data_IF_614432523080
#
_entry.id   IF_614432523080
#
_cell.length_a   1.000
_cell.length_b   1.000
_cell.length_c   1.000
_cell.angle_alpha   90.00
_cell.angle_beta   90.00
_cell.angle_gamma   90.00
#
_symmetry.space_group_name_H-M   'P 1'
#
loop_
_entity.id
_entity.type
_entity.pdbx_description
1 polymer ?
#
# COMPACT_ATOMS: atom_id res chain seq x y z
N UNK A 1 -9.86 -0.98 16.92
CA UNK A 1 -8.85 -0.77 17.63
C UNK A 1 -7.55 -1.14 17.57
N UNK A 2 -6.65 -0.66 18.40
CA UNK A 2 -5.25 -0.41 17.43
C UNK A 2 -4.40 -0.96 18.29
N UNK A 3 -4.02 -2.18 18.44
CA UNK A 3 -2.24 -2.70 19.80
C UNK A 3 -1.30 -1.78 19.47
N UNK A 4 -0.75 -1.72 20.42
CA UNK A 4 0.27 -0.49 20.55
C UNK A 4 0.00 0.70 21.05
N UNK A 5 -1.05 0.73 21.44
CA UNK A 5 -1.49 2.17 21.88
C UNK A 5 -1.91 2.35 23.38
N UNK A 6 -2.09 3.91 23.69
CA UNK A 6 -2.02 3.71 25.45
C UNK A 6 -3.23 3.53 26.16
N UNK A 7 -4.17 2.85 25.34
CA UNK A 7 -5.47 2.11 25.56
C UNK A 7 -5.20 0.96 25.77
N UNK A 8 -4.40 -0.12 24.56
CA UNK A 8 -4.25 -1.40 24.71
C UNK A 8 -3.21 -1.89 24.30
N UNK A 9 -2.37 -2.92 24.64
CA UNK A 9 -0.58 -3.16 24.69
C UNK A 9 -0.39 -3.58 23.43
N UNK A 10 0.72 -3.98 23.01
CA UNK A 10 1.07 -4.24 21.74
C UNK A 10 0.97 -5.62 21.38
N UNK A 11 1.20 -6.52 20.52
CA UNK A 11 1.16 -8.06 19.98
C UNK A 11 2.87 -8.88 19.90
N UNK A 12 3.94 -7.87 20.08
CA UNK A 12 4.84 -8.33 20.00
C UNK A 12 5.56 -8.85 21.57
N UNK A 13 4.88 -9.74 22.02
CA UNK A 13 4.61 -10.91 23.32
C UNK A 13 4.52 -11.89 23.02
N UNK A 14 4.86 -12.83 24.29
CA UNK A 14 4.33 -14.42 24.22
C UNK A 14 2.87 -14.25 24.56
N UNK A 15 1.96 -13.50 24.75
CA UNK A 15 0.45 -13.53 25.03
C UNK A 15 0.07 -11.96 24.69
N UNK A 16 -0.84 -12.09 24.06
CA UNK A 16 -1.53 -10.94 23.81
C UNK A 16 -3.05 -11.52 24.48
N UNK A 17 -3.60 -10.09 24.58
CA UNK A 17 -5.27 -10.08 24.65
C UNK A 17 -5.94 -9.64 23.27
N UNK A 18 -6.66 -10.10 23.02
CA UNK A 18 -7.81 -9.79 21.84
C UNK A 18 -9.13 -9.14 22.30
N UNK A 19 -9.35 -8.25 22.73
CA UNK A 19 -10.69 -7.35 22.55
C UNK A 19 -11.48 -7.83 21.87
N UNK A 20 -13.11 -8.11 21.89
CA UNK A 20 -14.16 -8.09 21.12
C UNK A 20 -13.78 -8.99 20.23
N UNK A 21 -13.39 -10.47 20.46
CA UNK A 21 -13.11 -11.56 19.91
C UNK A 21 -13.88 -11.93 18.73
N UNK A 22 -15.49 -12.06 18.88
CA UNK A 22 -16.52 -12.49 17.96
C UNK A 22 -16.45 -11.07 16.84
N UNK A 23 -15.69 -10.51 16.40
CA UNK A 23 -15.33 -9.47 15.58
C UNK A 23 -13.97 -9.21 14.86
N UNK A 24 -13.13 -9.99 15.99
CA UNK A 24 -12.08 -8.88 15.57
C UNK A 24 -11.26 -10.14 15.31
N UNK A 25 -11.09 -11.75 15.44
CA UNK A 25 -10.86 -12.81 15.27
C UNK A 25 -11.25 -13.33 13.61
N UNK A 26 -10.13 -13.79 13.18
CA UNK A 26 -11.30 -15.05 12.31
C UNK A 26 -9.95 -16.39 12.43
N UNK A 27 -10.74 -17.39 12.11
CA UNK A 27 -10.10 -19.03 12.14
C UNK A 27 -8.57 -18.58 10.78
N UNK A 28 -7.56 -19.32 11.14
CA UNK A 28 -6.57 -19.65 10.04
C UNK A 28 -7.13 -20.27 9.04
N UNK A 29 -6.91 -20.46 7.49
CA UNK A 29 -7.51 -21.00 6.60
C UNK A 29 -6.30 -22.13 6.70
N UNK A 30 -6.25 -23.47 6.43
CA UNK A 30 -5.53 -24.45 6.16
C UNK A 30 -4.48 -24.38 4.83
N UNK A 31 -4.92 -23.54 4.11
CA UNK A 31 -4.72 -23.31 2.31
C UNK A 31 -3.68 -21.75 2.19
N UNK A 32 -3.48 -21.13 3.22
CA UNK A 32 -2.31 -20.17 3.57
C UNK A 32 -1.52 -20.50 4.79
N UNK A 33 -0.31 -19.87 4.47
CA UNK A 33 0.85 -20.29 5.73
C UNK A 33 0.83 -19.37 6.41
N UNK A 34 1.08 -19.99 7.74
CA UNK A 34 0.82 -19.02 9.26
C UNK A 34 2.10 -17.41 8.96
N UNK A 35 3.40 -17.57 7.88
CA UNK A 35 4.46 -16.49 7.38
C UNK A 35 3.43 -15.86 6.80
N UNK A 36 2.37 -16.02 5.65
CA UNK A 36 1.37 -15.21 5.13
C UNK A 36 0.48 -14.47 5.85
N UNK A 37 -0.21 -15.55 6.83
CA UNK A 37 -1.26 -14.84 7.64
C UNK A 37 -0.70 -13.96 8.47
N UNK A 38 0.38 -13.39 9.28
CA UNK A 38 0.94 -12.15 9.60
C UNK A 38 0.42 -11.01 8.57
N UNK A 39 0.95 -10.88 7.72
CA UNK A 39 0.38 -10.00 6.68
C UNK A 39 -1.33 -9.55 6.85
N UNK A 40 -1.69 -10.37 7.39
CA UNK A 40 -3.37 -9.75 7.18
C UNK A 40 -3.61 -9.15 8.57
N UNK A 41 -2.42 -8.99 9.39
CA UNK A 41 -2.62 -8.43 10.68
C UNK A 41 -2.68 -6.76 10.53
N UNK A 42 -2.38 -5.99 9.01
CA UNK A 42 -2.35 -4.66 8.82
C UNK A 42 -1.78 -4.85 7.28
N UNK A 43 -0.66 -5.38 6.63
CA UNK A 43 0.21 -4.25 5.79
C UNK A 43 -0.66 -5.27 4.39
N UNK A 44 -1.39 -6.43 4.37
CA UNK A 44 -1.96 -6.60 2.91
C UNK A 44 -3.00 -6.25 2.95
N UNK A 45 -4.29 -6.49 3.92
CA UNK A 45 -5.65 -5.48 3.87
C UNK A 45 -5.49 -4.13 3.90
N UNK A 46 -4.33 -3.10 4.47
CA UNK A 46 -4.22 -1.82 4.51
C UNK A 46 -3.55 -1.86 2.47
N UNK A 47 -2.85 -2.32 2.00
CA UNK A 47 -2.61 -2.29 0.66
C UNK A 47 -3.28 -2.89 -0.13
N UNK A 48 -4.58 -3.61 0.07
CA UNK A 48 -5.59 -4.01 -0.50
C UNK A 48 -6.69 -3.08 -0.61
N UNK A 49 -7.14 -2.15 0.81
CA UNK A 49 -7.76 -1.25 1.06
C UNK A 49 -7.68 -0.09 0.04
N UNK A 50 -6.26 0.27 -0.24
CA UNK A 50 -5.92 1.48 -0.83
C UNK A 50 -6.33 1.38 -2.76
N UNK A 51 -6.20 0.26 -3.09
CA UNK A 51 -6.91 -0.01 -4.67
C UNK A 51 -8.11 0.02 -4.54
N UNK A 52 -9.17 -0.81 -3.34
CA UNK A 52 -10.16 -1.38 -3.39
C UNK A 52 -10.88 0.27 -3.31
N UNK A 53 -10.65 1.31 -2.49
CA UNK A 53 -11.21 2.40 -1.94
C UNK A 53 -10.73 3.23 -3.77
N UNK A 54 -9.79 3.26 -3.90
CA UNK A 54 -9.26 3.97 -4.94
C UNK A 54 -10.79 3.68 -6.50
N UNK A 55 -10.57 1.99 -6.73
CA UNK A 55 -11.81 1.47 -7.41
C UNK A 55 -13.08 2.22 -7.07
N UNK A 56 -13.84 2.34 -5.61
CA UNK A 56 -14.77 2.26 -5.73
C UNK A 56 -15.20 3.68 -5.42
N UNK A 57 -14.51 4.79 -5.67
CA UNK A 57 -14.35 6.26 -6.02
C UNK A 57 -14.53 6.64 -7.38
N UNK A 58 -13.58 5.40 -8.12
CA UNK A 58 -13.58 5.87 -9.41
C UNK A 58 -14.80 6.51 -10.28
N UNK A 59 -15.00 7.11 -11.03
CA UNK A 59 -16.56 6.83 -11.85
C UNK A 59 -16.64 5.84 -12.43
N UNK A 60 -18.33 5.16 -12.73
CA UNK A 60 -18.84 4.16 -13.00
C UNK A 60 -18.29 3.89 -14.28
N UNK A 61 -18.20 5.38 -15.29
CA UNK A 61 -17.65 4.80 -16.94
C UNK A 61 -16.29 4.49 -16.42
N UNK A 62 -15.56 4.40 -15.87
CA UNK A 62 -14.14 3.91 -15.57
C UNK A 62 -13.79 2.30 -16.37
N UNK A 63 -13.26 2.40 -17.03
CA UNK A 63 -12.37 1.26 -17.43
C UNK A 63 -11.39 0.53 -16.92
N UNK A 64 -11.37 -0.20 -15.96
CA UNK A 64 -10.25 -0.40 -15.30
C UNK A 64 -9.33 -0.97 -16.35
N UNK A 65 -9.09 -2.21 -17.21
CA UNK A 65 -8.40 -2.76 -18.22
C UNK A 65 -7.99 -1.48 -19.25
N UNK A 66 -8.53 -0.30 -19.07
CA UNK A 66 -7.90 0.99 -20.04
C UNK A 66 -7.44 2.04 -19.70
N UNK A 67 -7.26 2.14 -17.96
CA UNK A 67 -6.60 2.48 -17.19
C UNK A 67 -5.41 2.37 -16.39
N UNK A 68 -4.87 3.75 -16.69
CA UNK A 68 -3.18 4.08 -16.01
C UNK A 68 -3.65 4.11 -14.37
N UNK A 69 -3.31 3.56 -13.11
CA UNK A 69 -3.15 3.46 -11.64
C UNK A 69 -1.57 3.36 -11.14
N UNK A 70 -1.70 4.25 -10.23
CA UNK A 70 -0.14 4.59 -10.05
C UNK A 70 0.07 4.28 -8.44
N UNK A 71 0.86 3.32 -8.12
CA UNK A 71 1.33 3.49 -6.41
C UNK A 71 2.32 4.08 -5.98
N UNK A 72 2.21 4.94 -5.01
CA UNK A 72 3.32 5.97 -4.71
C UNK A 72 3.52 5.18 -3.30
N UNK A 73 5.51 4.72 -3.49
CA UNK A 73 5.57 4.28 -2.09
C UNK A 73 5.89 2.31 -2.45
N UNK A 74 6.92 1.92 -2.51
CA UNK A 74 7.13 0.54 -2.34
C UNK A 74 7.49 0.08 -1.43
N UNK A 75 7.25 0.32 0.15
CA UNK A 75 7.35 -0.29 1.43
C UNK A 75 6.67 -1.52 1.43
N UNK A 76 6.55 -2.66 2.43
CA UNK A 76 5.52 -3.64 2.32
C UNK A 76 4.61 -3.10 2.03
N UNK A 77 3.66 -2.12 2.80
CA UNK A 77 2.41 -1.97 2.51
C UNK A 77 1.92 -1.63 1.17
N UNK A 78 3.17 -0.68 0.47
CA UNK A 78 3.30 -0.35 -0.78
C UNK A 78 2.86 -1.36 -1.96
N UNK A 79 4.02 -2.42 -1.50
CA UNK A 79 3.90 -3.97 -2.17
C UNK A 79 2.85 -4.79 -2.44
N UNK A 80 2.09 -5.10 -1.33
CA UNK A 80 0.44 -5.97 -0.88
C UNK A 80 -0.13 -4.53 -1.83
N UNK A 81 -0.41 -3.10 -2.05
CA UNK A 81 -1.26 -2.68 -2.97
C UNK A 81 -0.59 -2.97 -4.16
N UNK A 82 0.56 -2.88 -4.74
CA UNK A 82 0.85 -3.60 -5.99
C UNK A 82 0.12 -4.81 -6.55
N UNK A 83 0.53 -5.86 -5.37
CA UNK A 83 -0.24 -7.10 -5.30
C UNK A 83 -1.55 -6.92 -5.69
N UNK A 84 -2.75 -5.79 -5.10
CA UNK A 84 -3.84 -5.80 -5.43
C UNK A 84 -3.93 -4.80 -6.66
N UNK A 85 -3.17 -4.13 -6.74
CA UNK A 85 -3.33 -3.37 -8.17
C UNK A 85 -3.40 -4.22 -9.47
N UNK A 86 -2.37 -4.91 -9.34
CA UNK A 86 -1.96 -6.09 -10.58
C UNK A 86 -3.06 -6.97 -10.85
N UNK A 87 -3.71 -7.40 -9.72
CA UNK A 87 -5.09 -8.16 -9.99
C UNK A 87 -6.44 -7.39 -10.62
N UNK A 88 -6.82 -6.35 -10.73
CA UNK A 88 -7.03 -6.20 -11.55
C UNK A 88 -6.67 -5.59 -12.75
N UNK A 89 -5.48 -5.69 -13.36
CA UNK A 89 -5.11 -6.11 -14.11
C UNK A 89 -5.30 -4.42 -15.01
N UNK A 90 -4.82 -3.21 -14.95
CA UNK A 90 -4.95 -1.80 -15.37
C UNK A 90 -3.88 -1.90 -16.75
N UNK A 91 -4.22 -1.06 -17.35
CA UNK A 91 -3.82 -0.97 -18.77
C UNK A 91 -2.10 -0.72 -18.62
N UNK A 92 -1.84 0.64 -17.73
CA UNK A 92 -0.71 0.64 -17.18
C UNK A 92 -0.46 0.35 -15.60
N UNK A 93 -0.06 0.09 -15.13
CA UNK A 93 0.89 -0.25 -13.26
C UNK A 93 1.76 0.64 -13.33
N UNK A 94 2.43 1.72 -12.37
CA UNK A 94 3.22 2.06 -12.28
C UNK A 94 3.46 1.90 -11.09
N UNK A 95 4.95 2.10 -10.11
CA UNK A 95 4.98 2.04 -9.04
C UNK A 95 6.62 3.08 -9.01
N UNK A 96 6.06 3.89 -8.04
CA UNK A 96 7.12 5.20 -7.60
C UNK A 96 7.61 4.97 -6.25
N UNK A 97 9.04 4.81 -6.24
CA UNK A 97 9.91 5.38 -4.80
C UNK A 97 11.02 5.68 -5.11
N UNK A 98 11.68 6.08 -4.40
CA UNK A 98 13.58 6.36 -4.64
C UNK A 98 14.31 5.23 -4.33
N UNK A 99 13.66 3.91 -3.77
CA UNK A 99 15.11 2.82 -3.80
C UNK A 99 14.85 2.03 -4.46
N UNK A 100 15.92 1.80 -5.38
CA UNK A 100 15.93 0.51 -6.51
C UNK A 100 15.70 -0.78 -6.05
N UNK A 101 16.15 -1.01 -5.00
CA UNK A 101 15.84 -2.66 -4.32
C UNK A 101 14.48 -2.98 -4.41
N UNK A 102 13.42 -1.36 -3.96
CA UNK A 102 12.17 -1.63 -3.52
C UNK A 102 11.25 -1.66 -5.21
N UNK A 103 11.81 -0.75 -6.29
CA UNK A 103 11.30 -0.73 -7.25
C UNK A 103 11.02 -2.01 -8.00
N UNK A 104 12.65 -2.45 -7.92
CA UNK A 104 12.85 -4.21 -8.30
C UNK A 104 11.86 -5.13 -7.91
N UNK A 105 11.82 -5.17 -6.98
CA UNK A 105 10.75 -6.14 -6.32
C UNK A 105 9.23 -5.81 -6.94
N UNK A 106 8.81 -4.50 -6.96
CA UNK A 106 7.38 -4.00 -7.42
C UNK A 106 7.37 -4.29 -9.06
N UNK A 107 8.46 -4.22 -9.46
CA UNK A 107 8.58 -4.76 -11.08
C UNK A 107 8.46 -6.45 -11.40
N UNK A 108 8.71 -6.88 -10.09
CA UNK A 108 8.79 -8.65 -10.04
C UNK A 108 7.28 -8.86 -9.46
N UNK A 109 6.26 -7.77 -9.09
CA UNK A 109 4.53 -7.67 -8.96
C UNK A 109 4.16 -7.51 -9.68
N UNK A 110 4.54 -6.85 -11.29
CA UNK A 110 3.98 -6.73 -12.28
C UNK A 110 4.01 -5.28 -12.33
N UNK A 111 4.64 -4.38 -11.82
CA UNK A 111 4.68 -2.89 -12.21
C UNK A 111 5.65 -2.23 -12.71
N UNK A 112 5.27 -1.06 -13.35
CA UNK A 112 6.45 -0.51 -14.28
C UNK A 112 7.31 0.06 -13.22
N UNK A 113 8.72 0.46 -12.67
CA UNK A 113 9.32 0.93 -11.20
C UNK A 113 9.33 2.60 -12.39
N UNK A 114 9.51 3.64 -11.45
CA UNK A 114 9.31 5.07 -11.82
C UNK A 114 10.61 5.69 -10.02
N UNK A 115 11.73 5.51 -10.78
CA UNK A 115 12.53 6.66 -9.32
C UNK A 115 12.49 7.58 -9.74
N UNK A 116 12.17 8.41 -8.57
CA UNK A 116 11.95 9.76 -8.24
C UNK A 116 13.39 10.62 -8.11
N UNK A 117 13.77 9.86 -7.53
CA UNK A 117 15.10 10.37 -6.50
C UNK A 117 16.26 10.58 -7.91
N UNK A 118 16.29 9.12 -8.79
CA UNK A 118 17.26 9.63 -10.18
C UNK A 118 16.54 10.40 -11.14
N UNK A 119 15.54 9.90 -11.12
CA UNK A 119 14.89 10.91 -12.67
C UNK A 119 13.16 11.18 -12.33
N UNK A 120 13.24 12.25 -11.32
CA UNK A 120 12.03 13.12 -11.43
C UNK A 120 11.37 13.66 -12.72
N UNK A 121 11.77 14.16 -13.94
CA UNK A 121 11.05 14.89 -14.91
C UNK A 121 11.11 13.27 -15.36
N UNK A 122 11.93 12.58 -16.07
CA UNK A 122 11.38 11.20 -16.88
C UNK A 122 10.18 10.08 -15.99
N UNK A 123 10.24 9.69 -14.69
CA UNK A 123 8.84 9.78 -14.34
C UNK A 123 7.48 10.20 -14.64
N UNK A 124 7.80 11.79 -14.31
CA UNK A 124 6.54 12.42 -14.92
C UNK A 124 6.08 11.91 -15.99
N UNK A 125 7.19 12.59 -17.30
CA UNK A 125 6.90 11.98 -18.74
C UNK A 125 7.06 10.94 -19.23
N UNK A 126 7.20 9.81 -17.98
CA UNK A 126 6.70 8.07 -18.85
C UNK A 126 5.13 8.35 -18.69
N UNK A 127 4.66 8.25 -16.90
CA UNK A 127 2.98 8.79 -17.12
C UNK A 127 2.35 9.65 -18.13
N UNK A 128 2.66 10.85 -18.55
CA UNK A 128 1.84 11.78 -19.30
C UNK A 128 1.91 10.86 -21.14
N UNK A 129 3.44 10.51 -21.00
CA UNK A 129 3.24 9.71 -22.29
C UNK A 129 2.38 8.28 -22.47
N UNK A 130 2.20 7.56 -21.14
CA UNK A 130 1.39 6.35 -20.92
C UNK A 130 -0.21 6.90 -21.05
N UNK A 131 -0.32 7.95 -21.09
CA UNK A 131 -1.76 8.35 -20.93
C UNK A 131 -2.09 9.50 -21.90
N UNK A 132 -1.37 9.74 -22.87
CA UNK A 132 -1.49 10.81 -23.94
C UNK A 132 -1.49 12.10 -23.40
N UNK A 133 -0.73 12.26 -21.68
CA UNK A 133 -1.15 13.78 -21.66
C UNK A 133 -2.05 13.98 -20.71
N UNK A 134 -3.25 13.33 -20.23
CA UNK A 134 -3.94 13.00 -19.44
C UNK A 134 -3.69 13.13 -17.94
N UNK A 135 -2.68 12.21 -17.43
CA UNK A 135 -2.41 12.03 -16.25
C UNK A 135 -2.85 10.60 -15.51
N UNK A 136 -2.71 9.70 -14.57
CA UNK A 136 -3.34 8.87 -14.01
C UNK A 136 -4.90 8.93 -13.89
N UNK A 137 -5.41 8.11 -14.07
CA UNK A 137 -6.86 7.66 -13.72
C UNK A 137 -6.76 7.52 -11.71
N UNK A 138 -5.99 6.50 -11.30
CA UNK A 138 -6.08 6.11 -10.20
C UNK A 138 -4.67 6.78 -9.14
N UNK A 139 -4.56 6.69 -8.02
CA UNK A 139 -3.37 7.27 -7.70
C UNK A 139 -3.38 6.40 -6.38
N UNK A 140 -2.61 5.49 -6.29
CA UNK A 140 -3.45 5.00 -4.75
C UNK A 140 -1.29 5.26 -3.63
N UNK A 141 -1.60 6.41 -2.68
CA UNK A 141 -0.51 6.90 -2.04
C UNK A 141 -0.10 6.03 -0.52
N UNK A 142 1.19 5.59 -0.27
CA UNK A 142 0.89 4.84 0.83
C UNK A 142 2.72 5.09 1.67
N UNK A 143 2.71 6.65 1.79
CA UNK A 143 4.02 7.38 1.99
C UNK A 143 3.82 8.16 3.14
N UNK A 144 2.67 8.73 3.28
CA UNK A 144 1.69 9.71 4.28
C UNK A 144 2.97 10.73 4.76
N UNK A 145 3.76 11.41 3.60
CA UNK A 145 4.57 12.44 3.04
C UNK A 145 3.66 13.73 2.28
N UNK A 146 3.94 14.60 2.92
CA UNK A 146 3.46 15.58 1.88
C UNK A 146 3.67 16.34 0.66
N UNK A 147 5.27 15.75 0.48
CA UNK A 147 5.66 16.02 -0.66
C UNK A 147 5.17 14.43 -2.21
N UNK A 148 5.05 13.53 -1.60
CA UNK A 148 4.77 12.22 -1.93
C UNK A 148 2.80 12.46 -2.17
N UNK A 149 1.64 12.99 -1.65
CA UNK A 149 0.64 13.51 -1.71
C UNK A 149 0.45 14.49 -3.02
N UNK A 150 1.66 15.34 -2.45
CA UNK A 150 1.59 16.65 -3.85
C UNK A 150 1.92 15.99 -5.13
N UNK A 151 2.98 15.01 -5.35
CA UNK A 151 3.30 14.06 -6.63
C UNK A 151 2.22 13.45 -6.76
N UNK A 152 1.18 13.03 -5.79
CA UNK A 152 -0.02 12.04 -6.38
C UNK A 152 -0.86 13.26 -6.46
N UNK A 153 -1.16 14.17 -6.66
CA UNK A 153 -1.71 15.20 -6.99
C UNK A 153 -1.27 15.90 -8.35
N UNK A 154 0.00 16.16 -8.35
CA UNK A 154 0.29 16.36 -9.53
C UNK A 154 -0.06 15.49 -10.78
N UNK A 155 0.33 14.26 -10.79
CA UNK A 155 0.45 12.89 -11.59
C UNK A 155 -1.03 13.03 -12.04
N UNK A 156 -1.96 12.55 -11.02
CA UNK A 156 -3.30 11.99 -11.11
C UNK A 156 -3.97 13.09 -12.49
N UNK A 157 -4.62 12.84 -13.18
CA UNK A 157 -5.66 13.50 -14.51
C UNK A 157 -6.80 14.36 -13.73
N UNK A 158 -7.56 15.57 -14.12
CA UNK A 158 -8.55 15.69 -14.35
C UNK A 158 -9.74 15.05 -13.91
N UNK A 159 -10.73 14.85 -12.94
CA UNK A 159 -11.78 13.88 -12.81
C UNK A 159 -10.74 12.76 -12.59
N UNK A 160 -9.67 12.20 -11.85
CA UNK A 160 -8.73 10.93 -11.49
C UNK A 160 -9.12 11.36 -9.79
N UNK A 161 -9.07 9.83 -9.60
CA UNK A 161 -8.80 9.53 -8.23
C UNK A 161 -7.50 9.27 -7.17
N UNK A 162 -7.49 10.31 -6.01
CA UNK A 162 -6.24 9.47 -5.35
C UNK A 162 -6.95 8.84 -4.32
N UNK A 163 -6.39 7.61 -3.78
CA UNK A 163 -6.76 6.85 -2.67
C UNK A 163 -5.57 7.16 -1.19
N UNK A 164 -5.10 7.76 -0.41
CA UNK A 164 -4.24 8.15 0.44
C UNK A 164 -4.37 6.78 1.89
N UNK A 165 -3.73 6.17 1.70
CA UNK A 165 -3.75 5.24 2.89
C UNK A 165 -2.45 5.86 3.96
N UNK A 166 -1.38 6.02 3.57
CA UNK A 166 0.12 6.81 4.23
C UNK A 166 -0.60 7.66 5.69
N UNK A 167 -0.15 7.57 6.89
CA UNK A 167 -0.35 8.51 8.06
C UNK A 167 0.23 9.85 7.85
N UNK A 168 -0.63 10.75 7.30
CA UNK A 168 -0.39 12.03 7.36
C UNK A 168 -0.33 12.90 8.97
N UNK A 169 0.09 13.60 8.70
CA UNK A 169 0.49 14.72 10.07
C UNK A 169 0.46 16.27 9.69
N UNK A 170 0.71 16.40 8.02
CA UNK A 170 0.85 18.10 8.18
C UNK A 170 -0.58 18.56 7.02
N UNK A 171 0.14 19.36 6.80
CA UNK A 171 -1.29 19.91 5.85
C UNK A 171 -1.40 19.36 4.29
N UNK A 172 -2.46 19.48 3.92
CA UNK A 172 -2.96 19.01 2.40
C UNK A 172 -1.63 19.86 1.33
N UNK A 173 -1.14 19.58 0.02
CA UNK A 173 -0.38 20.25 -0.10
C UNK A 173 -0.99 21.15 -1.47
N UNK A 174 -2.09 21.32 -1.72
CA UNK A 174 -2.54 21.99 -2.68
C UNK A 174 -3.85 23.02 -2.00
N UNK A 175 -4.12 23.88 -2.69
CA UNK A 175 -4.90 24.90 -2.63
C UNK A 175 -6.47 24.53 -2.88
N UNK A 176 -7.40 24.95 -1.91
CA UNK A 176 -8.74 24.35 -2.51
C UNK A 176 -9.55 24.65 -4.20
N UNK A 177 -8.43 25.87 -4.53
CA UNK A 177 -8.57 26.21 -6.23
C UNK A 177 -8.11 25.47 -7.37
N UNK A 178 -6.86 24.28 -6.50
CA UNK A 178 -6.44 23.72 -7.19
C UNK A 178 -7.33 22.36 -7.39
N UNK A 179 -7.46 22.20 -6.21
CA UNK A 179 -8.76 20.77 -5.85
C UNK A 179 -9.69 21.05 -6.70
N UNK A 180 -10.51 22.37 -6.92
CA UNK A 180 -11.70 22.79 -7.19
C UNK A 180 -11.34 22.64 -9.31
N UNK A 181 -10.35 22.71 -9.77
CA UNK A 181 -9.94 22.91 -10.91
C UNK A 181 -10.18 21.61 -11.70
N UNK A 182 -9.53 20.71 -10.85
CA UNK A 182 -8.56 19.29 -10.95
C UNK A 182 -10.03 18.16 -11.26
N UNK A 183 -11.29 18.63 -10.00
CA UNK A 183 -12.46 17.99 -9.78
C UNK A 183 -11.78 16.29 -8.80
N UNK A 184 -10.75 16.61 -8.49
CA UNK A 184 -10.39 15.51 -8.03
C UNK A 184 -11.44 14.37 -6.91
N UNK A 185 -11.34 13.50 -6.84
CA UNK A 185 -11.87 12.76 -5.54
C UNK A 185 -10.44 12.05 -5.28
N UNK A 186 -10.98 12.20 -3.86
CA UNK A 186 -9.93 11.87 -2.66
C UNK A 186 -10.71 11.02 -1.50
N UNK A 187 -9.85 9.97 -1.48
CA UNK A 187 -10.02 9.16 -0.23
C UNK A 187 -8.56 9.09 0.72
N UNK A 188 -8.55 9.74 2.16
CA UNK A 188 -7.91 9.54 3.00
C UNK A 188 -8.60 8.54 4.57
N UNK A 189 -7.59 7.71 4.87
CA UNK A 189 -8.01 7.44 6.09
C UNK A 189 -7.60 5.97 6.31
N UNK A 190 -7.34 5.53 7.53
CA UNK A 190 -6.87 4.37 8.20
C UNK A 190 -7.75 2.77 7.58
N UNK A 191 -7.05 1.96 7.00
CA UNK A 191 -8.00 0.50 6.64
C UNK A 191 -8.99 0.03 7.98
N UNK A 192 -9.81 0.09 7.78
CA UNK A 192 -11.07 -0.38 8.11
C UNK A 192 -10.66 -2.19 8.27
N UNK A 193 -10.10 -3.03 8.84
CA UNK A 193 -9.12 -4.32 8.48
C UNK A 193 -10.67 -5.27 7.93
N UNK A 194 -11.31 -5.22 9.27
CA UNK A 194 -12.72 -6.03 9.83
C UNK A 194 -13.68 -5.83 8.45
N UNK A 195 -14.21 -5.02 7.94
CA UNK A 195 -14.71 -4.57 6.97
C UNK A 195 -14.21 -5.21 5.30
N UNK A 196 -13.17 -5.67 4.97
CA UNK A 196 -12.24 -5.77 4.26
C UNK A 196 -11.82 -7.36 4.10
N UNK A 197 -11.85 -7.63 5.55
CA UNK A 197 -10.55 -8.94 5.64
C UNK A 197 -11.11 -10.16 4.86
N UNK A 198 -12.02 -10.76 4.69
CA UNK A 198 -12.67 -11.45 3.74
C UNK A 198 -12.08 -11.32 2.29
N UNK A 199 -12.40 -10.20 1.42
CA UNK A 199 -11.88 -10.19 0.44
C UNK A 199 -10.53 -9.97 0.30
N UNK A 200 -10.13 -9.29 1.34
CA UNK A 200 -8.24 -9.28 1.45
C UNK A 200 -7.78 -10.73 1.53
N UNK A 201 -8.37 -11.76 2.37
CA UNK A 201 -7.76 -13.09 2.67
C UNK A 201 -8.09 -13.68 1.35
N UNK A 202 -9.43 -13.81 0.55
CA UNK A 202 -9.16 -14.56 -1.06
C UNK A 202 -7.53 -13.92 -1.93
N UNK A 203 -7.67 -12.72 -1.78
CA UNK A 203 -6.68 -12.44 -2.66
C UNK A 203 -5.13 -12.57 -2.09
N UNK A 204 -4.87 -12.73 -0.67
CA UNK A 204 -3.54 -13.34 -0.36
C UNK A 204 -3.54 -14.87 -0.60
N UNK A 205 -4.52 -15.26 -0.37
CA UNK A 205 -4.94 -16.66 -0.65
C UNK A 205 -3.96 -17.60 -2.38
N UNK A 206 -5.18 -16.46 -3.05
CA UNK A 206 -4.25 -16.62 -4.48
C UNK A 206 -2.92 -15.93 -4.81
N UNK A 207 -2.32 -15.33 -4.01
CA UNK A 207 -1.18 -14.66 -4.11
C UNK A 207 -0.09 -14.28 -3.10
N UNK A 208 0.19 -15.48 -2.17
CA UNK A 208 0.78 -15.95 -1.36
C UNK A 208 2.54 -15.75 -1.86
N UNK A 209 2.22 -16.97 -3.20
CA UNK A 209 3.29 -17.51 -3.35
C UNK A 209 4.35 -16.25 -3.75
N UNK A 210 3.54 -15.07 -4.21
CA UNK A 210 4.57 -14.03 -4.69
C UNK A 210 5.33 -13.19 -3.55
N UNK A 211 4.75 -13.39 -2.37
CA UNK A 211 5.14 -13.07 -1.21
C UNK A 211 6.14 -13.06 -0.16
N UNK A 212 7.08 -13.83 -0.95
CA UNK A 212 7.97 -14.82 0.16
C UNK A 212 9.16 -13.63 0.88
N UNK A 213 9.61 -12.84 -0.03
CA UNK A 213 10.28 -11.99 -0.03
C UNK A 213 10.20 -11.49 1.43
N UNK A 214 8.80 -11.19 2.17
CA UNK A 214 8.79 -10.94 3.20
C UNK A 214 8.41 -11.69 4.40
N UNK A 215 8.86 -12.97 4.13
CA UNK A 215 9.65 -13.96 5.49
C UNK A 215 10.86 -13.76 5.70
N UNK A 216 12.16 -13.27 4.84
CA UNK A 216 13.15 -13.77 4.92
C UNK A 216 14.03 -13.62 6.06
N UNK A 217 13.49 -12.12 7.17
CA UNK A 217 14.30 -11.92 8.18
C UNK A 217 12.71 -12.24 8.91
N UNK A 218 12.82 -13.67 9.64
CA UNK A 218 12.42 -14.00 11.02
C UNK A 218 13.72 -14.23 11.85
N UNK A 219 13.30 -13.98 13.37
CA UNK A 219 14.29 -13.76 14.22
C UNK A 219 13.93 -14.01 15.62
N UNK A 220 14.21 -14.71 16.41
CA UNK A 220 13.73 -14.84 17.93
C UNK A 220 12.84 -13.35 18.59
N UNK A 221 11.97 -13.07 18.71
CA UNK A 221 11.64 -12.01 20.11
C UNK A 221 12.93 -11.23 20.91
N UNK A 222 13.82 -11.84 21.81
CA UNK A 222 14.80 -11.90 22.25
C UNK A 222 15.60 -10.97 21.79
N UNK A 223 15.51 -11.01 20.26
CA UNK A 223 16.21 -10.37 18.93
C UNK A 223 15.59 -9.01 18.40
N UNK A 224 14.40 -8.50 18.98
CA UNK A 224 13.43 -7.56 18.54
C UNK A 224 14.43 -6.14 18.44
N UNK A 225 15.22 -5.85 19.28
CA UNK A 225 15.86 -4.19 19.39
C UNK A 225 17.45 -4.59 18.47
N UNK A 226 17.83 -5.71 17.86
CA UNK A 226 18.49 -5.56 16.49
C UNK A 226 17.64 -5.73 15.49
N UNK A 227 16.17 -6.17 15.24
CA UNK A 227 15.66 -6.43 14.17
C UNK A 227 14.78 -4.91 13.72
N UNK A 228 14.34 -4.19 14.69
CA UNK A 228 14.54 -2.64 14.89
C UNK A 228 15.31 -1.93 14.26
N UNK A 229 16.85 -2.36 14.62
CA UNK A 229 18.11 -1.24 13.90
C UNK A 229 18.50 -2.19 12.90
N UNK A 230 17.97 -3.14 12.50
CA UNK A 230 18.17 -3.60 10.84
C UNK A 230 17.02 -2.67 9.67
N UNK A 231 16.24 -2.81 10.67
CA UNK A 231 14.91 -2.08 9.79
C UNK A 231 14.85 -0.61 9.73
N UNK A 232 15.26 0.23 10.98
CA UNK A 232 15.78 1.73 10.79
C UNK A 232 16.36 2.33 10.20
N UNK A 233 17.84 1.23 9.63
CA UNK A 233 18.83 1.31 8.91
C UNK A 233 18.39 0.79 7.39
N UNK A 234 17.56 0.75 7.21
CA UNK A 234 16.67 0.54 5.22
C UNK A 234 17.63 -1.08 5.37
N UNK A 235 18.27 -1.68 5.87
CA UNK A 235 18.69 -2.96 6.13
C UNK A 235 18.17 -4.43 5.50
N UNK A 236 17.00 -4.21 6.01
CA UNK A 236 15.98 -5.13 5.91
C UNK A 236 14.21 -4.48 5.47
N UNK A 237 13.52 -4.82 4.38
CA UNK A 237 11.92 -4.33 4.34
C UNK A 237 11.20 -4.57 5.26
N UNK A 238 11.27 -6.28 6.21
CA UNK A 238 10.56 -6.17 7.34
C UNK A 238 11.00 -7.73 7.73
N UNK A 239 10.73 -7.60 9.41
CA UNK A 239 11.13 -8.79 10.16
C UNK A 239 10.26 -9.33 10.99
N UNK A 240 10.08 -10.13 10.88
CA UNK A 240 8.97 -11.29 12.15
C UNK A 240 9.23 -11.66 13.27
N UNK A 241 8.77 -11.29 13.91
CA UNK A 241 9.02 -11.90 14.99
C UNK A 241 8.78 -13.33 15.74
N UNK A 242 9.51 -14.09 16.05
CA UNK A 242 9.11 -15.62 17.01
C UNK A 242 8.98 -15.23 18.22
N UNK A 243 7.81 -15.52 18.98
CA UNK A 243 7.89 -15.59 20.38
C UNK A 243 8.36 -16.28 21.35
#
# INVERSE_FOLDING_TARGET
MLFGSTKLDGGQAEYVRVPLTDGTVSKAPPSISDEALILMADIFPTGFFGVKSALSLAPPTLNIQESTLVVIGCGPVGLCAIVAAAEQKPKHLFAIDGVDSRLEQARQLGAEPLNFMSDKAGMMARILEATEGRGADLVVEVVGLSPALRTAFDIVRPFGVISSIGVHNAEIPWSGSEAYGKNIRLQMGRCPVRSIFSEALVLLEKKQHLLGFMFENIMPLNEAVQGYTLFDEMKVQKVVFKP
#
